data_IF_621232629157
#
_entry.id   IF_621232629157
#
_cell.length_a   1.000
_cell.length_b   1.000
_cell.length_c   1.000
_cell.angle_alpha   90.00
_cell.angle_beta   90.00
_cell.angle_gamma   90.00
#
_symmetry.space_group_name_H-M   'P 1'
#
loop_
_entity.id
_entity.type
_entity.pdbx_description
1 polymer ?
#
# COMPACT_ATOMS: atom_id res chain seq x y z
N UNK A 1 2.07 19.57 -16.31
CA UNK A 1 2.66 19.64 -17.27
C UNK A 1 4.17 18.93 -17.27
N UNK A 2 4.12 18.08 -17.72
CA UNK A 2 5.29 17.26 -17.70
C UNK A 2 5.32 16.54 -18.83
N UNK A 3 5.91 17.00 -20.30
CA UNK A 3 5.71 16.60 -21.64
C UNK A 3 6.17 15.12 -21.74
N UNK A 4 5.29 14.28 -21.90
CA UNK A 4 5.82 13.14 -22.46
C UNK A 4 6.23 13.39 -23.93
N UNK A 5 7.39 13.03 -24.52
CA UNK A 5 8.25 13.01 -25.48
C UNK A 5 7.62 11.44 -26.50
N UNK A 6 6.85 11.50 -26.63
CA UNK A 6 5.94 10.84 -27.81
C UNK A 6 6.70 10.83 -28.67
N UNK A 7 7.63 10.06 -28.98
CA UNK A 7 8.43 9.91 -30.60
C UNK A 7 7.42 9.31 -31.02
N UNK A 8 6.64 9.96 -31.72
CA UNK A 8 5.53 9.15 -33.10
C UNK A 8 6.43 9.31 -34.40
N UNK A 9 6.49 7.28 -34.39
CA UNK A 9 6.88 7.12 -36.08
C UNK A 9 6.13 5.55 -36.14
N UNK A 10 5.54 6.03 -37.19
CA UNK A 10 4.57 4.85 -38.51
C UNK A 10 4.87 3.58 -37.90
N UNK A 11 3.59 2.79 -37.86
CA UNK A 11 3.04 1.33 -37.87
C UNK A 11 4.31 0.35 -37.60
N UNK A 12 4.45 -0.20 -36.61
CA UNK A 12 4.94 -1.39 -35.54
C UNK A 12 6.90 -0.97 -34.84
N UNK A 13 6.18 0.23 -34.15
CA UNK A 13 6.87 0.88 -32.84
C UNK A 13 7.11 -0.73 -31.58
N UNK A 14 7.90 -1.03 -31.84
CA UNK A 14 8.16 -2.05 -30.27
C UNK A 14 8.58 -0.96 -29.28
N UNK A 15 7.58 -1.05 -28.17
CA UNK A 15 7.95 -0.22 -27.01
C UNK A 15 9.28 -0.68 -26.29
N UNK A 16 10.41 -0.17 -26.33
CA UNK A 16 11.46 -0.63 -25.52
C UNK A 16 11.59 -0.10 -24.29
N UNK A 17 11.49 -1.07 -23.04
CA UNK A 17 12.01 -0.57 -21.70
C UNK A 17 13.18 -0.28 -21.33
N UNK A 18 13.25 1.43 -21.58
CA UNK A 18 14.24 2.06 -21.08
C UNK A 18 15.18 1.99 -19.62
N UNK A 19 16.12 0.77 -19.63
CA UNK A 19 16.74 0.90 -18.34
C UNK A 19 17.96 2.38 -18.09
N UNK A 20 16.90 3.07 -17.82
CA UNK A 20 17.83 3.97 -16.98
C UNK A 20 19.26 4.21 -15.95
N UNK A 21 20.02 4.25 -16.06
CA UNK A 21 21.02 4.15 -15.43
C UNK A 21 20.62 4.93 -13.98
N UNK A 22 19.72 6.38 -13.97
CA UNK A 22 19.43 7.05 -13.44
C UNK A 22 18.43 6.43 -12.48
N UNK A 23 17.66 5.37 -12.94
CA UNK A 23 16.20 4.54 -12.11
C UNK A 23 16.92 3.66 -11.37
N UNK A 24 18.19 3.41 -10.82
CA UNK A 24 18.42 2.14 -10.42
C UNK A 24 18.60 2.81 -9.17
N UNK A 25 18.22 2.12 -7.95
CA UNK A 25 18.08 2.48 -6.69
C UNK A 25 19.32 2.47 -6.36
N UNK A 26 19.43 3.76 -5.64
CA UNK A 26 20.61 4.09 -4.66
C UNK A 26 21.21 3.18 -3.41
N UNK A 27 22.45 2.42 -3.55
CA UNK A 27 22.90 1.73 -2.84
C UNK A 27 22.11 1.70 -1.44
N UNK A 28 21.66 2.64 -1.03
CA UNK A 28 21.14 2.80 0.53
C UNK A 28 19.48 2.32 0.68
N UNK A 29 18.79 2.79 -0.53
CA UNK A 29 17.72 2.44 -0.73
C UNK A 29 17.65 1.09 -1.47
N UNK A 30 18.45 0.33 -2.06
CA UNK A 30 18.44 -1.28 -1.87
C UNK A 30 18.28 -1.70 -0.39
N UNK A 31 19.24 -1.62 -0.01
CA UNK A 31 19.87 -1.93 1.04
C UNK A 31 18.34 -1.90 2.21
N UNK A 32 17.77 -0.71 2.44
CA UNK A 32 16.31 -0.57 2.76
C UNK A 32 15.38 -1.24 2.71
N UNK A 33 15.00 -1.40 1.32
CA UNK A 33 14.05 -2.22 1.09
C UNK A 33 13.86 -3.70 1.18
N UNK A 34 15.44 -4.41 0.70
CA UNK A 34 15.64 -5.50 1.08
C UNK A 34 15.37 -6.46 2.99
N UNK A 35 16.40 -5.54 3.72
CA UNK A 35 16.57 -5.63 4.91
C UNK A 35 15.64 -4.87 6.12
N UNK A 36 15.67 -3.73 6.12
CA UNK A 36 14.94 -2.81 6.87
C UNK A 36 13.95 -3.01 6.65
N UNK A 37 12.87 -3.04 5.61
CA UNK A 37 11.66 -2.89 5.18
C UNK A 37 10.90 -3.95 5.77
N UNK A 38 11.21 -5.42 5.58
CA UNK A 38 10.49 -6.39 5.89
C UNK A 38 10.82 -7.11 7.08
N UNK A 39 12.15 -6.44 8.26
CA UNK A 39 12.14 -6.77 9.62
C UNK A 39 11.10 -6.25 9.89
N UNK A 40 10.91 -4.68 9.67
CA UNK A 40 9.85 -3.81 10.52
C UNK A 40 8.49 -4.63 9.95
N UNK A 41 8.01 -4.97 8.77
CA UNK A 41 6.74 -6.02 8.01
C UNK A 41 6.62 -7.08 9.59
N UNK A 42 7.88 -7.85 9.82
CA UNK A 42 7.58 -8.77 10.16
C UNK A 42 7.49 -8.46 11.53
N UNK A 43 7.88 -7.96 12.46
CA UNK A 43 7.64 -7.24 13.64
C UNK A 43 6.38 -6.23 13.57
N UNK A 44 5.96 -5.74 12.72
CA UNK A 44 4.61 -5.17 12.07
C UNK A 44 3.65 -6.11 12.33
N UNK A 45 3.54 -7.53 11.65
CA UNK A 45 2.53 -8.70 11.66
C UNK A 45 2.66 -9.38 12.69
N UNK A 46 4.15 -9.70 13.38
CA UNK A 46 3.12 -10.31 14.50
C UNK A 46 2.93 -9.57 16.14
N UNK A 47 3.05 -8.07 16.00
CA UNK A 47 2.57 -7.24 17.02
C UNK A 47 0.99 -7.40 16.75
N UNK A 48 0.26 -7.12 15.51
CA UNK A 48 -0.76 -6.94 15.21
C UNK A 48 -1.64 -8.23 14.96
N UNK A 49 -0.58 -9.64 14.73
CA UNK A 49 -1.76 -10.85 14.90
C UNK A 49 -1.51 -10.60 16.21
N UNK A 50 -0.68 -10.69 17.33
CA UNK A 50 -0.74 -10.82 18.96
C UNK A 50 -2.52 -9.92 19.36
N UNK A 51 -2.76 -8.69 18.94
CA UNK A 51 -2.93 -7.63 18.58
C UNK A 51 -5.18 -8.46 18.35
N UNK A 52 -5.19 -8.95 17.60
CA UNK A 52 -6.03 -9.81 16.98
C UNK A 52 -6.83 -10.39 18.18
N UNK A 53 -5.53 -11.89 18.50
CA UNK A 53 -5.72 -12.43 19.47
C UNK A 53 -6.11 -12.42 20.65
N UNK A 54 -5.55 -11.10 21.27
CA UNK A 54 -5.30 -11.25 22.76
C UNK A 54 -6.99 -9.65 22.90
N UNK A 55 -7.22 -8.67 21.91
CA UNK A 55 -8.19 -7.70 21.62
C UNK A 55 -9.50 -7.84 21.26
N UNK A 56 -10.44 -7.37 21.38
CA UNK A 56 -12.04 -7.26 20.97
C UNK A 56 -11.95 -6.11 19.80
N UNK A 57 -11.15 -5.12 19.46
CA UNK A 57 -11.52 -4.24 18.31
C UNK A 57 -10.12 -4.67 17.43
N UNK A 58 -10.63 -5.69 16.60
CA UNK A 58 -9.90 -6.34 15.67
C UNK A 58 -9.73 -5.50 14.19
N UNK A 59 -10.53 -4.54 13.90
CA UNK A 59 -10.20 -3.78 12.57
C UNK A 59 -9.30 -2.81 12.39
N UNK A 60 -8.66 -2.39 13.51
CA UNK A 60 -7.42 -1.37 13.25
C UNK A 60 -6.58 -2.39 13.26
N UNK A 61 -6.08 -3.71 13.52
CA UNK A 61 -5.27 -4.60 13.77
C UNK A 61 -5.23 -5.24 12.70
N UNK A 62 -6.47 -5.84 11.81
CA UNK A 62 -6.30 -5.77 10.60
C UNK A 62 -6.02 -5.04 9.68
N UNK A 63 -6.50 -3.65 9.53
CA UNK A 63 -6.09 -2.65 8.63
C UNK A 63 -4.46 -2.56 8.32
N UNK A 64 -3.98 -2.65 9.64
CA UNK A 64 -2.61 -2.43 9.70
C UNK A 64 -1.81 -3.62 9.47
N UNK A 65 -2.21 -4.81 9.72
CA UNK A 65 -2.10 -5.70 8.65
C UNK A 65 -2.05 -5.80 7.73
N UNK A 66 -3.25 -5.51 6.65
CA UNK A 66 -3.26 -5.09 5.39
C UNK A 66 -2.38 -4.10 4.53
N UNK A 67 -2.01 -2.94 5.45
CA UNK A 67 -0.75 -2.17 5.46
C UNK A 67 0.33 -2.65 5.41
N UNK A 68 0.93 -3.35 6.40
CA UNK A 68 2.09 -4.14 6.24
C UNK A 68 2.58 -5.47 5.46
N UNK A 69 1.47 -6.06 4.91
CA UNK A 69 1.49 -6.77 3.57
C UNK A 69 1.51 -6.04 2.85
N UNK A 70 0.59 -5.11 1.38
CA UNK A 70 1.04 -4.42 0.94
C UNK A 70 1.78 -3.42 0.85
N UNK A 71 2.49 -2.97 1.99
CA UNK A 71 4.17 -2.27 2.29
C UNK A 71 5.23 -3.36 1.28
N UNK A 72 4.71 -4.58 1.84
CA UNK A 72 5.63 -5.79 1.47
C UNK A 72 5.81 -5.94 0.28
N UNK A 73 4.92 -6.54 -0.33
CA UNK A 73 4.48 -6.14 -1.91
C UNK A 73 5.27 -5.63 -2.40
N UNK A 74 5.01 -3.66 -2.33
CA UNK A 74 4.96 -2.64 -2.88
C UNK A 74 6.94 -2.44 -2.99
N UNK A 75 7.22 -2.70 -2.01
CA UNK A 75 8.62 -2.44 -1.58
C UNK A 75 9.58 -3.46 -1.91
N UNK A 76 9.81 -4.67 -1.86
CA UNK A 76 10.09 -5.46 -1.70
C UNK A 76 10.57 -6.85 -2.97
N UNK A 77 8.77 -6.89 -3.45
CA UNK A 77 8.60 -7.49 -5.17
C UNK A 77 9.94 -6.81 -6.05
N UNK A 78 9.94 -5.69 -6.25
CA UNK A 78 10.79 -5.53 -7.45
C UNK A 78 11.98 -5.36 -7.09
N UNK A 79 12.28 -5.42 -5.94
CA UNK A 79 14.43 -5.23 -5.52
C UNK A 79 14.19 -7.09 -5.93
N UNK A 80 13.53 -7.67 -5.42
CA UNK A 80 13.84 -9.44 -5.78
C UNK A 80 13.55 -9.73 -7.16
N UNK A 81 13.16 -9.21 -7.91
CA UNK A 81 12.89 -9.45 -9.14
C UNK A 81 14.30 -8.51 -10.09
N UNK A 82 14.48 -8.16 -9.89
CA UNK A 82 15.81 -7.17 -10.17
C UNK A 82 16.64 -7.90 -10.08
N UNK A 83 16.95 -8.77 -8.54
CA UNK A 83 18.08 -9.61 -8.29
C UNK A 83 18.12 -10.96 -8.78
N UNK A 84 16.83 -11.76 -9.18
CA UNK A 84 16.37 -12.64 -9.38
C UNK A 84 16.74 -13.12 -10.79
N UNK A 85 17.04 -11.92 -11.72
CA UNK A 85 17.15 -12.32 -12.73
C UNK A 85 16.53 -12.98 -14.11
N UNK A 86 15.27 -13.33 -13.52
CA UNK A 86 14.04 -14.14 -13.98
C UNK A 86 12.89 -13.39 -14.55
N UNK A 87 13.07 -13.71 -15.99
CA UNK A 87 12.13 -12.61 -16.79
C UNK A 87 10.96 -12.77 -16.64
N UNK A 88 10.26 -13.81 -16.01
CA UNK A 88 8.59 -14.21 -15.38
C UNK A 88 8.96 -13.15 -14.02
N UNK A 89 9.61 -13.31 -13.47
CA UNK A 89 9.31 -11.69 -11.54
C UNK A 89 9.66 -10.71 -12.19
N UNK A 90 10.02 -10.30 -13.44
CA UNK A 90 10.14 -8.89 -13.70
C UNK A 90 8.82 -8.75 -14.60
N UNK A 91 8.48 -9.49 -15.20
CA UNK A 91 7.04 -9.19 -15.86
C UNK A 91 5.86 -8.67 -15.25
N UNK A 92 6.14 -9.62 -14.42
CA UNK A 92 4.93 -9.98 -13.06
C UNK A 92 4.87 -9.03 -11.87
N UNK A 93 6.03 -8.20 -11.86
CA UNK A 93 6.57 -7.13 -10.54
C UNK A 93 5.36 -5.72 -10.87
N UNK A 94 5.43 -5.00 -12.22
CA UNK A 94 4.69 -3.76 -12.49
C UNK A 94 3.26 -3.96 -11.85
N UNK A 95 2.80 -4.92 -12.95
CA UNK A 95 1.46 -5.20 -12.43
C UNK A 95 0.66 -5.12 -11.09
N UNK A 96 1.36 -6.28 -10.34
CA UNK A 96 1.53 -6.01 -8.57
C UNK A 96 1.66 -4.56 -7.94
N UNK A 97 2.96 -4.38 -8.34
CA UNK A 97 3.04 -2.91 -8.29
C UNK A 97 1.64 -2.05 -8.11
N UNK A 98 1.21 -2.14 -9.32
CA UNK A 98 0.23 -0.93 -9.88
C UNK A 98 -1.12 -1.55 -8.97
N UNK A 99 -1.35 -2.71 -8.74
CA UNK A 99 -2.31 -3.35 -7.94
C UNK A 99 -2.29 -3.00 -6.20
N UNK A 100 -0.78 -2.94 -5.84
CA UNK A 100 -0.56 -3.14 -4.25
C UNK A 100 -0.19 -1.88 -3.80
N UNK A 101 -0.09 -0.75 -4.56
CA UNK A 101 0.38 0.58 -4.66
C UNK A 101 -0.85 1.49 -3.90
N UNK A 102 -2.40 1.70 -4.20
CA UNK A 102 -3.06 2.00 -3.80
C UNK A 102 -3.86 1.21 -2.67
N UNK A 103 -3.41 -0.12 -2.77
CA UNK A 103 -4.03 -0.60 -1.61
C UNK A 103 -3.50 -0.56 -0.32
N UNK A 104 -1.84 -0.07 -0.32
CA UNK A 104 -0.60 0.24 0.74
C UNK A 104 -1.63 1.76 1.15
N UNK A 105 -1.47 2.72 0.26
CA UNK A 105 -1.87 3.85 0.75
C UNK A 105 -3.37 3.90 1.28
N UNK A 106 -4.51 3.01 0.84
CA UNK A 106 -6.27 2.95 1.77
C UNK A 106 -6.17 2.51 3.37
N UNK A 107 -4.99 1.32 2.93
CA UNK A 107 -4.98 0.58 4.41
C UNK A 107 -4.51 1.44 5.46
N UNK A 108 -2.76 2.08 5.25
CA UNK A 108 -2.39 3.18 6.04
C UNK A 108 -3.46 4.17 6.30
N UNK A 109 -4.30 5.03 5.41
CA UNK A 109 -5.10 6.40 5.74
C UNK A 109 -6.20 5.46 6.38
N UNK A 110 -6.99 3.85 6.26
CA UNK A 110 -7.78 3.70 7.02
C UNK A 110 -7.29 3.69 8.23
N UNK A 111 -6.39 3.06 8.36
CA UNK A 111 -5.36 2.67 9.87
C UNK A 111 -5.49 3.99 10.66
N UNK A 112 -5.14 5.47 10.18
CA UNK A 112 -5.02 6.20 10.94
C UNK A 112 -6.14 6.91 11.46
N UNK A 113 -7.17 7.12 10.37
CA UNK A 113 -8.35 7.68 11.12
C UNK A 113 -9.59 6.21 11.64
N UNK A 114 -9.28 5.44 11.79
CA UNK A 114 -9.88 4.04 12.95
C UNK A 114 -8.94 4.62 13.81
N UNK A 115 -8.16 4.63 14.17
CA UNK A 115 -7.32 5.36 15.48
C UNK A 115 -7.81 6.86 16.38
N UNK A 116 -7.65 7.19 15.10
CA UNK A 116 -8.22 8.70 15.74
C UNK A 116 -9.71 8.30 16.14
N UNK A 117 -10.57 7.58 15.64
CA UNK A 117 -12.12 7.44 15.48
C UNK A 117 -12.21 6.98 17.37
N UNK A 118 -11.35 5.72 17.42
CA UNK A 118 -11.41 4.98 18.62
C UNK A 118 -10.87 6.65 19.67
N UNK A 119 -10.06 7.12 19.36
CA UNK A 119 -9.60 7.58 20.49
C UNK A 119 -10.12 9.12 20.80
N UNK A 120 -10.90 9.09 19.72
CA UNK A 120 -12.18 10.35 19.88
C UNK A 120 -13.50 9.66 20.86
N UNK A 121 -13.62 8.22 20.59
CA UNK A 121 -14.44 7.50 21.16
C UNK A 121 -14.01 7.43 22.61
N UNK A 122 -13.18 6.82 22.92
CA UNK A 122 -12.72 6.84 24.28
C UNK A 122 -12.68 8.10 24.96
N UNK A 123 -12.43 9.08 24.31
CA UNK A 123 -12.29 10.66 24.74
C UNK A 123 -13.83 10.93 25.74
N UNK A 124 -14.50 10.83 24.48
CA UNK A 124 -16.12 11.18 24.74
C UNK A 124 -16.22 9.94 25.98
N UNK A 125 -16.34 8.90 26.02
CA UNK A 125 -16.86 8.02 27.48
C UNK A 125 -16.03 8.74 28.36
N UNK A 126 -15.15 9.48 28.88
CA UNK A 126 -14.67 10.03 30.00
C UNK A 126 -14.97 11.41 30.27
N UNK A 127 -15.58 12.21 29.26
CA UNK A 127 -15.80 13.21 29.50
C UNK A 127 -17.28 13.93 29.25
N UNK A 128 -17.97 12.78 28.38
CA UNK A 128 -19.24 12.98 28.55
C UNK A 128 -19.75 11.09 28.28
N UNK A 129 -19.82 10.92 29.18
CA UNK A 129 -20.25 9.89 29.69
C UNK A 129 -21.67 8.95 29.00
N UNK A 130 -22.62 10.25 29.83
CA UNK A 130 -23.87 9.74 29.16
C UNK A 130 -24.15 9.54 27.38
N UNK A 131 -23.20 10.71 26.96
CA UNK A 131 -23.35 10.58 25.64
C UNK A 131 -23.34 9.02 24.58
N UNK A 132 -21.85 8.19 25.40
CA UNK A 132 -21.36 7.12 24.70
C UNK A 132 -22.64 5.91 25.34
N UNK A 133 -23.22 6.19 26.61
CA UNK A 133 -24.04 5.23 27.25
C UNK A 133 -25.16 5.15 25.66
N UNK A 134 -25.73 6.34 25.52
CA UNK A 134 -26.23 6.60 24.21
C UNK A 134 -26.13 6.04 22.87
N UNK A 135 -24.91 6.85 22.31
CA UNK A 135 -24.32 6.18 21.24
C UNK A 135 -23.99 4.72 21.66
N UNK A 136 -23.94 4.01 22.74
CA UNK A 136 -23.45 2.66 22.84
C UNK A 136 -24.00 1.94 22.23
N UNK A 137 -24.79 1.95 21.25
CA UNK A 137 -25.47 0.87 20.26
C UNK A 137 -24.60 0.37 18.99
N UNK A 138 -24.20 -0.75 18.88
CA UNK A 138 -23.27 -1.38 18.11
C UNK A 138 -23.28 -0.41 16.42
N UNK A 139 -24.58 0.08 16.26
CA UNK A 139 -24.33 0.78 15.01
C UNK A 139 -24.12 2.10 14.83
N UNK A 140 -23.49 2.72 16.20
CA UNK A 140 -22.75 4.10 16.22
C UNK A 140 -21.64 4.04 15.87
N UNK A 141 -20.82 2.21 16.27
CA UNK A 141 -19.45 2.65 15.90
C UNK A 141 -19.35 1.78 14.72
N UNK A 142 -20.30 0.85 14.38
CA UNK A 142 -20.14 0.24 12.77
C UNK A 142 -20.61 1.65 12.32
N UNK A 143 -21.41 2.62 12.35
CA UNK A 143 -21.69 3.85 11.19
C UNK A 143 -20.12 4.33 11.39
N UNK A 144 -19.59 4.72 12.18
CA UNK A 144 -18.24 5.71 12.86
C UNK A 144 -16.87 4.15 11.56
N UNK A 145 -17.06 3.34 11.40
CA UNK A 145 -16.13 2.30 11.35
C UNK A 145 -16.14 2.70 9.55
N UNK A 146 -17.64 2.40 9.02
CA UNK A 146 -18.03 2.44 7.75
C UNK A 146 -17.51 4.09 7.10
N UNK A 147 -17.76 4.91 8.29
CA UNK A 147 -17.44 5.95 7.75
C UNK A 147 -15.86 6.53 7.56
N UNK A 148 -15.37 5.78 8.25
CA UNK A 148 -13.51 5.79 8.29
C UNK A 148 -13.25 5.30 6.96
N UNK A 149 -13.43 3.98 6.91
CA UNK A 149 -13.68 3.58 5.55
C UNK A 149 -13.68 3.61 4.23
N UNK A 150 -14.99 4.17 3.67
CA UNK A 150 -15.44 5.10 2.68
C UNK A 150 -14.72 6.29 2.85
N UNK A 151 -14.26 7.29 3.41
CA UNK A 151 -13.80 8.36 3.61
C UNK A 151 -12.12 7.90 2.86
N UNK A 152 -11.77 6.86 3.31
CA UNK A 152 -10.37 6.27 3.12
C UNK A 152 -10.10 5.83 1.92
N UNK A 153 -11.12 5.41 1.21
CA UNK A 153 -11.37 4.91 -0.22
C UNK A 153 -11.38 6.18 -0.78
N UNK A 154 -13.00 7.01 -0.65
CA UNK A 154 -12.39 8.26 -1.71
C UNK A 154 -11.77 8.94 -2.07
N UNK A 155 -11.21 9.38 -0.63
CA UNK A 155 -9.32 9.95 -0.46
C UNK A 155 -8.67 9.58 -1.42
N UNK A 156 -8.49 7.95 -1.34
CA UNK A 156 -7.30 7.74 -2.29
C UNK A 156 -7.89 7.55 -3.60
N UNK A 157 -8.97 7.25 -3.88
CA UNK A 157 -9.95 6.81 -5.39
C UNK A 157 -9.00 7.49 -6.70
N UNK A 158 -8.01 8.88 -6.27
CA UNK A 158 -6.91 9.22 -7.66
C UNK A 158 -5.98 8.60 -7.76
N UNK A 159 -5.37 7.67 -6.56
CA UNK A 159 -3.90 7.26 -6.78
C UNK A 159 -4.00 5.88 -7.31
N UNK A 160 -5.56 5.27 -7.83
CA UNK A 160 -5.66 4.05 -8.48
C UNK A 160 -5.66 4.19 -9.67
N UNK A 161 -5.36 5.89 -10.00
CA UNK A 161 -5.13 5.85 -11.73
C UNK A 161 -3.76 6.76 -11.56
N UNK A 162 -2.62 6.42 -10.67
CA UNK A 162 -1.81 7.40 -10.29
C UNK A 162 -0.28 6.37 -11.01
N UNK A 163 -0.58 5.24 -11.27
CA UNK A 163 -0.05 4.31 -11.90
C UNK A 163 -0.64 3.09 -13.16
N UNK A 164 0.59 2.93 -14.01
CA UNK A 164 0.10 2.58 -14.78
C UNK A 164 1.16 1.54 -15.94
N UNK A 165 0.86 0.26 -15.73
CA UNK A 165 1.86 -0.48 -16.39
C UNK A 165 1.48 -0.57 -18.01
N UNK A 166 2.92 -0.76 -18.83
CA UNK A 166 2.54 -0.01 -20.28
C UNK A 166 3.70 -1.47 -20.47
N UNK A 167 3.24 -2.79 -21.20
CA UNK A 167 4.04 -3.33 -22.08
C UNK A 167 5.42 -2.95 -22.57
N UNK A 168 6.31 -4.00 -22.52
CA UNK A 168 7.59 -3.54 -22.91
C UNK A 168 8.58 -4.63 -23.57
N UNK A 169 9.68 -4.32 -24.49
CA UNK A 169 10.91 -5.35 -24.68
C UNK A 169 11.47 -4.89 -24.09
N UNK A 170 12.52 -5.40 -23.52
CA UNK A 170 14.07 -5.60 -23.12
C UNK A 170 14.69 -5.20 -23.94
N UNK A 171 15.84 -4.11 -23.86
CA UNK A 171 17.42 -4.16 -25.05
C UNK A 171 18.45 -4.94 -24.81
N UNK A 172 18.14 -5.18 -23.28
CA UNK A 172 18.89 -6.54 -22.73
C UNK A 172 18.76 -7.88 -22.96
N UNK A 173 17.73 -8.40 -23.19
CA UNK A 173 17.01 -9.38 -23.25
C UNK A 173 16.78 -9.69 -24.45
N UNK A 174 17.35 -10.13 -25.43
CA UNK A 174 17.14 -10.58 -26.69
C UNK A 174 16.54 -11.75 -26.79
N UNK A 175 15.67 -11.56 -27.45
CA UNK A 175 14.88 -13.17 -28.61
C UNK A 175 14.68 -12.89 -29.71
#
# INVERSE_FOLDING_TARGET
MLEETVVENNHDQILYCQHSHELTFSPLQAVSRIYVIPVICAFGTLGNTVNICVFTHKQVSISDLVMFLATFFVFSVPVIAEQSEDISLINISPPLLVFFYPIAHVAHTCAVYMTILVSVHRYLGICHPFLVRRSGHSRSVRLAITSAVSFSLLFNLPRCFELQSVPCQSETFHW
#
